data_IF_081010398745
#
_entry.id   IF_081010398745
#
_cell.length_a   1.000
_cell.length_b   1.000
_cell.length_c   1.000
_cell.angle_alpha   90.00
_cell.angle_beta   90.00
_cell.angle_gamma   90.00
#
_symmetry.space_group_name_H-M   'P 1'
#
loop_
_entity.id
_entity.type
_entity.pdbx_description
1 polymer ?
#
# COMPACT_ATOMS: atom_id res chain seq x y z
N UNK A 1 -14.30 3.43 9.95
CA UNK A 1 -14.23 4.33 9.21
C UNK A 1 -15.71 5.15 8.59
N UNK A 2 -16.61 5.41 9.15
CA UNK A 2 -18.11 5.53 8.88
C UNK A 2 -17.56 6.72 7.79
N UNK A 3 -17.50 8.13 8.06
CA UNK A 3 -17.32 8.59 7.38
C UNK A 3 -16.60 8.86 5.86
N UNK A 4 -15.67 8.05 5.86
CA UNK A 4 -14.89 7.48 4.50
C UNK A 4 -15.49 6.68 3.67
N UNK A 5 -16.27 5.96 4.42
CA UNK A 5 -17.40 4.98 3.42
C UNK A 5 -18.58 5.59 3.06
N UNK A 6 -19.10 6.84 3.87
CA UNK A 6 -20.46 7.36 3.46
C UNK A 6 -19.75 8.63 2.41
N UNK A 7 -18.50 9.47 2.71
CA UNK A 7 -18.49 10.86 1.86
C UNK A 7 -17.47 10.29 0.47
N UNK A 8 -17.11 9.32 0.52
CA UNK A 8 -16.04 8.47 -0.58
C UNK A 8 -16.96 7.71 -1.21
N UNK A 9 -17.05 6.60 -0.20
CA UNK A 9 -17.52 5.16 -0.87
C UNK A 9 -19.08 5.12 -1.25
N UNK A 10 -19.88 6.13 -0.50
CA UNK A 10 -21.01 6.14 -1.09
C UNK A 10 -21.66 7.15 -2.02
N UNK A 11 -20.40 7.86 -2.28
CA UNK A 11 -21.06 8.77 -3.28
C UNK A 11 -20.17 8.40 -4.58
N UNK A 12 -19.36 7.43 -4.88
CA UNK A 12 -18.59 6.78 -6.19
C UNK A 12 -18.40 5.30 -5.84
N UNK A 13 -17.12 4.98 -6.55
CA UNK A 13 -16.81 3.78 -6.85
C UNK A 13 -16.14 2.94 -5.62
N UNK A 14 -16.60 2.08 -5.05
CA UNK A 14 -15.78 1.26 -4.18
C UNK A 14 -15.30 -0.44 -5.25
N UNK A 15 -14.19 -0.54 -5.31
CA UNK A 15 -13.32 -1.69 -5.78
C UNK A 15 -13.02 -2.88 -4.77
N UNK A 16 -13.41 -3.66 -5.28
CA UNK A 16 -13.42 -4.89 -3.97
C UNK A 16 -11.92 -5.89 -4.53
N UNK A 17 -11.84 -5.13 -5.47
CA UNK A 17 -10.15 -6.17 -6.05
C UNK A 17 -8.87 -4.90 -6.22
N UNK A 18 -8.70 -4.38 -5.27
CA UNK A 18 -7.48 -3.72 -5.16
C UNK A 18 -6.27 -4.37 -4.60
N UNK A 19 -5.22 -4.56 -5.58
CA UNK A 19 -3.88 -5.02 -5.17
C UNK A 19 -2.95 -4.39 -5.15
N UNK A 20 -1.98 -4.24 -4.39
CA UNK A 20 -0.56 -3.66 -4.09
C UNK A 20 0.34 -3.94 -5.12
N UNK A 21 1.30 -3.27 -6.20
CA UNK A 21 2.34 -3.83 -6.69
C UNK A 21 2.97 -4.65 -6.02
N UNK A 22 3.21 -4.45 -4.71
CA UNK A 22 4.68 -4.63 -3.85
C UNK A 22 4.00 -4.65 -2.47
N UNK A 23 3.81 -5.86 -1.27
CA UNK A 23 3.68 -5.92 0.10
C UNK A 23 4.36 -5.67 1.13
N UNK A 24 4.60 -4.09 0.76
CA UNK A 24 5.83 -3.28 1.28
C UNK A 24 5.71 -2.13 1.11
N UNK A 25 6.21 -0.92 2.22
CA UNK A 25 5.69 0.55 2.23
C UNK A 25 6.34 1.53 0.86
N UNK A 26 7.91 1.25 0.96
CA UNK A 26 9.13 1.88 0.01
C UNK A 26 8.50 2.01 -1.74
N UNK A 27 8.46 0.51 -1.97
CA UNK A 27 8.03 0.21 -3.21
C UNK A 27 7.13 0.29 -4.24
N UNK A 28 5.76 -0.01 -2.62
CA UNK A 28 4.84 0.45 -3.37
C UNK A 28 4.32 1.82 -3.65
N UNK A 29 4.79 2.32 -2.71
CA UNK A 29 4.76 4.06 -2.71
C UNK A 29 5.12 4.40 -3.90
N UNK A 30 6.53 4.28 -4.09
CA UNK A 30 7.04 4.50 -5.30
C UNK A 30 6.25 3.96 -6.63
N UNK A 31 5.72 2.91 -6.86
CA UNK A 31 4.45 2.32 -7.74
C UNK A 31 3.50 3.36 -7.75
N UNK A 32 2.82 4.02 -7.08
CA UNK A 32 1.88 4.52 -6.81
C UNK A 32 2.14 5.93 -7.13
N UNK A 33 3.45 6.41 -6.87
CA UNK A 33 3.89 7.55 -7.66
C UNK A 33 4.25 7.60 -9.34
N UNK A 34 5.04 6.52 -9.86
CA UNK A 34 5.40 6.76 -10.90
C UNK A 34 4.82 5.94 -11.78
N UNK A 35 3.43 5.36 -11.62
CA UNK A 35 2.50 4.01 -12.18
C UNK A 35 3.86 3.27 -12.72
N UNK A 36 4.88 2.42 -12.47
CA UNK A 36 5.48 1.35 -12.39
C UNK A 36 5.42 0.60 -11.69
N UNK A 37 5.89 -1.09 -12.09
CA UNK A 37 5.76 -2.13 -11.12
C UNK A 37 7.66 -1.83 -10.57
N UNK A 38 7.73 -2.82 -9.65
CA UNK A 38 9.01 -2.73 -9.28
C UNK A 38 10.16 -2.91 -9.87
N UNK A 39 10.45 -3.75 -10.67
CA UNK A 39 11.48 -3.88 -11.24
C UNK A 39 11.79 -3.31 -12.76
N UNK A 40 10.63 -1.73 -12.44
CA UNK A 40 10.93 -0.64 -13.79
C UNK A 40 11.17 0.10 -12.88
N UNK A 41 10.71 0.58 -11.57
CA UNK A 41 10.88 1.70 -10.61
C UNK A 41 12.17 1.28 -10.20
N UNK A 42 12.95 0.61 -9.63
CA UNK A 42 13.72 -0.02 -8.98
C UNK A 42 14.17 0.37 -7.58
N UNK A 43 12.86 0.47 -7.03
CA UNK A 43 13.15 0.80 -5.17
C UNK A 43 12.34 -0.97 -5.28
N UNK A 44 13.45 -1.31 -4.21
CA UNK A 44 13.12 -3.02 -4.33
C UNK A 44 12.61 -3.42 -2.65
N UNK A 45 12.91 -2.39 -1.74
CA UNK A 45 12.62 -2.37 -0.35
C UNK A 45 13.01 -1.10 0.12
N UNK A 46 12.92 -1.30 1.24
CA UNK A 46 12.45 -0.11 2.79
C UNK A 46 14.21 0.94 2.78
N UNK A 47 15.46 0.26 2.48
CA UNK A 47 16.38 0.67 2.33
C UNK A 47 16.66 1.60 1.73
N UNK A 48 18.18 2.28 1.67
CA UNK A 48 18.40 3.21 0.29
C UNK A 48 19.58 2.82 -0.24
N UNK A 49 20.14 1.27 0.30
CA UNK A 49 20.89 0.53 -0.94
C UNK A 49 19.66 -0.12 -1.91
N UNK A 50 18.43 -0.65 -1.31
CA UNK A 50 17.44 -1.08 -2.34
C UNK A 50 16.74 -0.28 -3.04
N UNK A 51 16.83 1.43 -3.12
CA UNK A 51 16.39 2.57 -3.68
C UNK A 51 15.06 3.17 -3.44
N UNK A 52 15.14 2.78 -2.16
CA UNK A 52 14.49 3.68 -1.18
C UNK A 52 14.67 5.28 -1.29
N UNK A 53 14.29 6.47 -1.41
CA UNK A 53 14.80 7.25 -1.22
C UNK A 53 15.79 7.50 -1.60
N UNK A 54 17.14 6.99 -2.74
CA UNK A 54 17.98 7.26 -3.04
C UNK A 54 18.13 8.31 -3.61
N UNK A 55 19.73 8.55 -4.17
CA UNK A 55 19.88 9.39 -5.26
C UNK A 55 19.48 9.07 -6.83
N UNK A 56 19.05 7.50 -6.96
CA UNK A 56 18.84 7.21 -7.95
C UNK A 56 17.43 7.54 -8.27
N UNK A 57 16.86 7.40 -6.82
CA UNK A 57 15.19 7.58 -7.23
C UNK A 57 14.83 9.06 -7.31
N UNK A 58 16.19 10.20 -6.88
CA UNK A 58 16.05 11.74 -6.44
C UNK A 58 15.43 12.07 -7.79
N UNK A 59 17.29 11.60 -8.99
CA UNK A 59 16.84 11.58 -10.39
C UNK A 59 16.03 11.28 -11.27
N UNK A 60 15.86 10.20 -11.40
CA UNK A 60 15.55 8.91 -12.65
C UNK A 60 13.80 8.89 -12.02
N UNK A 61 13.61 8.93 -10.93
CA UNK A 61 11.82 8.45 -10.64
C UNK A 61 11.31 9.79 -9.81
N UNK A 62 11.43 10.92 -9.71
CA UNK A 62 11.04 12.10 -8.88
C UNK A 62 10.39 13.01 -10.22
N UNK A 63 11.52 13.61 -11.35
CA UNK A 63 10.72 14.08 -12.12
C UNK A 63 9.55 13.52 -13.29
N UNK A 64 9.31 12.16 -12.46
CA UNK A 64 8.06 11.25 -13.43
C UNK A 64 7.15 11.20 -12.63
N UNK A 65 7.07 11.08 -11.40
CA UNK A 65 6.02 11.21 -10.22
C UNK A 65 4.95 11.72 -10.76
N UNK A 66 3.29 11.56 -10.30
CA UNK A 66 2.19 12.46 -10.95
C UNK A 66 2.19 13.79 -10.57
N UNK A 67 2.89 14.13 -9.17
CA UNK A 67 2.81 15.35 -8.52
C UNK A 67 3.79 16.21 -9.55
N UNK A 68 5.08 16.01 -10.03
CA UNK A 68 5.81 16.39 -10.56
C UNK A 68 5.27 16.44 -12.35
N UNK A 69 4.61 15.61 -13.00
CA UNK A 69 3.98 15.88 -14.42
C UNK A 69 3.07 16.93 -13.90
N UNK A 70 1.69 16.87 -13.04
CA UNK A 70 0.96 17.72 -12.55
C UNK A 70 1.13 18.88 -12.48
N UNK A 71 2.13 19.44 -11.96
CA UNK A 71 3.08 20.17 -11.40
C UNK A 71 3.50 20.97 -12.76
N UNK A 72 4.60 20.58 -13.13
CA UNK A 72 5.23 21.54 -14.21
C UNK A 72 4.62 21.45 -15.73
N UNK A 73 3.73 20.04 -16.09
CA UNK A 73 2.89 20.09 -17.18
C UNK A 73 1.85 20.99 -17.41
N UNK A 74 0.78 20.72 -16.38
CA UNK A 74 -0.34 20.76 -16.37
C UNK A 74 -0.61 22.30 -15.54
N UNK A 75 -0.02 22.66 -14.64
CA UNK A 75 -0.10 23.87 -14.03
C UNK A 75 -1.16 23.65 -12.49
N UNK A 76 -1.17 22.71 -11.96
CA UNK A 76 -1.69 21.71 -10.66
C UNK A 76 -0.85 22.78 -9.59
N UNK A 77 -1.75 23.05 -8.43
CA UNK A 77 -1.16 23.97 -7.09
C UNK A 77 -1.09 22.29 -6.43
N UNK A 78 0.41 21.82 -5.86
CA UNK A 78 0.30 20.51 -5.36
C UNK A 78 0.72 21.15 -3.73
N UNK A 79 0.05 19.88 -3.00
CA UNK A 79 -0.37 19.55 -1.97
C UNK A 79 0.64 18.50 -1.10
N UNK A 80 1.91 18.19 -0.13
CA UNK A 80 2.00 17.11 0.03
C UNK A 80 2.11 16.86 1.57
N UNK A 81 1.31 16.08 2.98
CA UNK A 81 1.34 16.25 4.39
C UNK A 81 1.61 14.81 4.79
N UNK A 82 2.65 14.45 5.50
CA UNK A 82 2.62 13.09 6.18
C UNK A 82 3.55 12.32 5.86
N UNK A 83 3.61 11.02 5.58
CA UNK A 83 5.08 10.08 4.98
C UNK A 83 4.83 9.84 3.71
N UNK A 84 6.22 10.29 3.03
CA UNK A 84 6.77 10.24 1.87
C UNK A 84 7.46 8.71 1.75
N UNK A 85 8.81 8.16 1.36
CA UNK A 85 9.26 7.38 1.10
C UNK A 85 9.85 7.11 2.61
N UNK A 86 10.19 5.52 3.08
CA UNK A 86 10.79 5.20 4.28
C UNK A 86 12.49 6.01 3.53
N UNK A 87 13.24 6.57 4.96
CA UNK A 87 14.38 6.83 4.90
C UNK A 87 14.54 8.52 4.27
N UNK A 88 13.36 8.92 3.87
CA UNK A 88 12.86 10.38 4.06
C UNK A 88 13.66 11.30 4.88
N UNK A 89 14.46 12.24 4.86
CA UNK A 89 15.14 13.37 5.72
C UNK A 89 16.02 12.91 6.29
N UNK A 90 16.55 11.84 5.82
CA UNK A 90 18.35 10.88 6.84
C UNK A 90 18.98 12.03 5.54
N UNK A 91 20.44 12.50 6.39
CA UNK A 91 21.89 13.01 5.78
C UNK A 91 22.09 12.39 4.07
N UNK A 92 21.98 11.00 4.02
CA UNK A 92 21.92 10.34 2.65
C UNK A 92 21.29 10.69 1.86
N UNK A 93 20.12 11.17 2.58
CA UNK A 93 18.85 11.06 1.17
C UNK A 93 18.47 12.55 0.91
N UNK A 94 19.52 13.58 1.40
CA UNK A 94 19.33 15.49 1.33
C UNK A 94 18.78 15.75 2.39
N UNK A 95 18.67 15.01 3.56
CA UNK A 95 17.70 15.45 5.08
C UNK A 95 16.76 16.19 4.53
N UNK A 96 16.44 16.79 5.82
CA UNK A 96 15.24 17.94 5.90
C UNK A 96 14.93 19.15 4.59
N UNK A 97 16.63 19.16 4.10
CA UNK A 97 16.18 20.29 3.33
C UNK A 97 15.22 19.98 1.44
N UNK A 98 15.81 18.44 1.22
CA UNK A 98 15.37 18.47 -0.04
C UNK A 98 13.49 17.87 0.61
N UNK A 99 13.09 18.95 -0.53
CA UNK A 99 11.82 18.87 -1.43
C UNK A 99 11.48 17.78 -2.09
N UNK A 100 11.52 16.80 -2.45
CA UNK A 100 10.77 16.07 -3.79
C UNK A 100 10.21 17.23 -5.46
N UNK A 101 10.50 17.05 -5.80
CA UNK A 101 10.01 17.52 -7.42
C UNK A 101 8.36 17.09 -7.12
N UNK A 102 7.78 18.36 -7.60
CA UNK A 102 6.83 18.36 -7.82
C UNK A 102 5.70 18.56 -6.66
N UNK A 103 5.85 19.29 -5.51
CA UNK A 103 5.48 19.92 -4.35
C UNK A 103 5.65 21.46 -4.23
N UNK A 104 4.41 21.75 -4.51
CA UNK A 104 4.51 23.73 -3.49
C UNK A 104 4.50 23.50 -2.39
N UNK A 105 3.71 22.73 -1.97
CA UNK A 105 3.50 23.01 -0.27
C UNK A 105 4.26 21.27 -0.03
N UNK A 106 4.92 21.35 1.26
CA UNK A 106 5.18 20.14 1.67
C UNK A 106 5.27 19.91 3.17
N UNK A 107 4.91 19.03 3.56
CA UNK A 107 5.00 18.73 4.66
C UNK A 107 5.04 16.81 4.98
N UNK A 108 6.98 16.82 4.83
CA UNK A 108 7.41 15.32 5.08
C UNK A 108 7.61 14.81 6.24
N UNK A 109 6.84 13.75 6.47
CA UNK A 109 7.53 12.96 7.99
C UNK A 109 9.07 12.79 7.42
N UNK A 110 9.97 12.89 8.64
CA UNK A 110 11.19 12.59 8.68
C UNK A 110 11.58 11.32 9.04
N UNK A 111 12.03 10.29 8.84
CA UNK A 111 11.87 9.10 9.02
C UNK A 111 11.22 8.27 8.95
N UNK A 112 10.70 7.60 9.89
CA UNK A 112 9.49 6.43 9.58
C UNK A 112 8.10 6.45 10.32
N UNK A 113 7.51 6.27 10.71
CA UNK A 113 5.85 6.36 11.04
C UNK A 113 5.94 6.42 12.52
N UNK A 114 5.31 7.52 13.07
CA UNK A 114 5.00 8.13 14.21
C UNK A 114 4.13 8.71 14.88
N UNK A 115 3.76 9.21 16.05
CA UNK A 115 2.59 9.23 15.76
C UNK A 115 2.57 10.62 17.17
N UNK A 116 3.87 10.48 17.53
CA UNK A 116 4.27 11.99 18.59
C UNK A 116 5.85 12.15 18.37
N UNK A 117 6.29 12.76 18.87
CA UNK A 117 7.53 13.09 18.99
C UNK A 117 8.45 12.71 17.56
N UNK A 118 8.37 13.42 17.10
CA UNK A 118 8.91 13.13 15.05
C UNK A 118 8.87 14.81 14.59
N UNK A 119 9.53 15.08 13.21
CA UNK A 119 10.10 16.03 12.91
C UNK A 119 9.41 15.83 11.59
N UNK A 120 8.83 17.17 11.12
CA UNK A 120 8.41 17.36 9.80
C UNK A 120 9.23 18.31 8.55
N UNK A 121 9.60 17.65 7.80
CA UNK A 121 10.44 19.05 6.91
C UNK A 121 8.96 19.68 6.58
N UNK A 122 9.06 20.76 7.07
CA UNK A 122 8.05 22.04 5.87
C UNK A 122 9.01 22.65 5.24
N UNK A 123 8.50 22.48 3.77
CA UNK A 123 9.43 23.31 2.82
C UNK A 123 10.54 23.33 2.72
N UNK A 124 11.47 21.95 2.96
CA UNK A 124 12.49 21.95 3.60
C UNK A 124 13.16 22.56 4.81
N UNK A 125 12.32 22.96 6.03
CA UNK A 125 13.29 23.29 7.07
C UNK A 125 12.50 22.16 7.83
N UNK A 126 13.29 21.62 9.01
CA UNK A 126 13.26 20.67 9.70
C UNK A 126 12.01 21.32 10.80
N UNK A 127 10.87 21.11 10.92
CA UNK A 127 9.66 21.29 12.37
C UNK A 127 9.84 20.18 13.48
N UNK A 128 10.10 20.22 14.40
CA UNK A 128 9.83 19.46 15.50
C UNK A 128 8.51 19.88 16.28
N UNK A 129 7.94 18.18 16.60
CA UNK A 129 6.63 17.82 17.39
C UNK A 129 6.51 17.59 18.50
N UNK A 130 6.36 17.27 19.60
CA UNK A 130 6.31 16.92 21.04
C UNK A 130 5.13 15.70 20.81
N UNK A 131 4.88 15.93 22.32
CA UNK A 131 3.70 14.65 22.63
C UNK A 131 2.81 14.95 22.74
N UNK A 132 2.63 16.40 22.99
CA UNK A 132 0.96 17.20 23.61
C UNK A 132 -0.38 16.52 22.29
N UNK A 133 -1.11 16.77 23.06
CA UNK A 133 -2.42 16.13 22.12
C UNK A 133 -2.43 16.88 20.56
N UNK A 134 -2.05 18.03 20.59
CA UNK A 134 -2.18 18.91 19.43
C UNK A 134 -0.68 18.50 18.67
N UNK A 135 0.00 17.59 19.10
CA UNK A 135 1.10 17.57 17.70
C UNK A 135 0.85 15.87 17.24
N UNK A 136 -0.60 15.44 17.62
CA UNK A 136 -0.93 14.12 16.94
C UNK A 136 -0.83 14.32 15.78
N UNK A 137 -0.02 13.79 14.82
CA UNK A 137 0.27 13.71 13.33
C UNK A 137 -0.43 13.44 12.85
N UNK A 138 -1.76 12.97 12.55
CA UNK A 138 -3.07 13.48 11.50
C UNK A 138 -3.48 14.19 12.23
N UNK A 139 -3.64 14.82 13.18
CA UNK A 139 -4.71 15.89 13.54
C UNK A 139 -3.40 17.59 12.94
N UNK A 140 -2.11 17.16 12.43
CA UNK A 140 -0.99 18.30 12.33
C UNK A 140 -1.62 18.50 10.53
N UNK A 141 -1.72 16.75 9.92
CA UNK A 141 -1.95 16.84 8.53
C UNK A 141 -3.22 17.50 8.78
N UNK A 142 -4.09 16.72 8.62
CA UNK A 142 -5.39 17.62 8.75
C UNK A 142 -5.20 19.54 8.94
N UNK A 143 -4.41 19.79 10.17
CA UNK A 143 -4.64 21.24 10.35
C UNK A 143 -3.78 22.04 8.65
N UNK A 144 -2.80 21.56 8.52
CA UNK A 144 -2.10 22.05 7.07
C UNK A 144 -3.02 22.10 5.93
N UNK A 145 -3.69 20.80 5.92
CA UNK A 145 -4.42 20.45 4.71
C UNK A 145 -5.76 21.88 4.57
N UNK A 146 -6.09 21.65 5.87
CA UNK A 146 -7.41 22.98 6.04
C UNK A 146 -6.71 23.95 6.07
N UNK A 147 -5.68 24.60 6.09
CA UNK A 147 -4.91 25.99 5.95
C UNK A 147 -4.64 26.08 4.41
N UNK A 148 -4.26 24.70 3.70
CA UNK A 148 -4.27 24.87 2.20
C UNK A 148 -5.04 24.95 1.65
N UNK A 149 -6.50 24.45 1.97
CA UNK A 149 -7.64 24.87 1.46
C UNK A 149 -7.95 25.91 1.91
N UNK A 150 -8.07 26.73 2.98
CA UNK A 150 -8.33 27.78 3.09
C UNK A 150 -7.76 29.16 1.96
N UNK A 151 -6.29 29.33 2.15
CA UNK A 151 -5.81 30.10 1.40
C UNK A 151 -5.62 29.83 -0.18
N UNK A 152 -6.21 28.71 -0.82
CA UNK A 152 -6.19 28.28 -2.02
C UNK A 152 -7.51 29.38 -2.86
N UNK A 153 -6.73 30.02 -3.89
CA UNK A 153 -7.73 30.84 -4.73
C UNK A 153 -8.44 30.72 -5.73
N UNK A 154 -7.79 29.14 -6.01
CA UNK A 154 -9.31 28.60 -7.24
C UNK A 154 -8.54 29.10 -8.44
N UNK A 155 -7.60 29.89 -8.60
CA UNK A 155 -7.31 30.30 -9.78
C UNK A 155 -6.58 28.86 -11.22
N UNK A 156 -5.95 27.69 -10.18
CA UNK A 156 -5.57 26.80 -10.65
C UNK A 156 -6.35 25.17 -10.20
N UNK A 157 -5.87 24.26 -10.98
CA UNK A 157 -6.25 22.86 -10.33
C UNK A 157 -5.52 22.63 -9.28
N UNK A 158 -6.24 21.69 -7.89
CA UNK A 158 -5.15 21.64 -6.93
C UNK A 158 -4.97 20.12 -7.18
N UNK A 159 -3.61 19.61 -6.32
CA UNK A 159 -3.29 17.83 -5.98
C UNK A 159 -3.34 17.61 -4.38
N UNK A 160 -3.86 17.48 -3.56
CA UNK A 160 -3.86 16.83 -2.77
C UNK A 160 -3.52 15.94 -1.89
N UNK A 161 -2.02 15.23 -1.46
CA UNK A 161 -2.00 13.98 -0.80
C UNK A 161 -1.46 13.91 0.69
N UNK A 162 -2.07 13.58 1.37
CA UNK A 162 -2.31 13.31 2.70
C UNK A 162 -2.18 11.59 2.74
N UNK A 163 -0.84 11.50 3.42
CA UNK A 163 -0.33 10.07 4.30
C UNK A 163 -0.38 10.18 5.64
N UNK A 164 -0.90 10.16 6.30
CA UNK A 164 -1.27 9.96 7.84
C UNK A 164 -0.32 8.36 8.04
N UNK A 165 0.10 8.35 9.09
CA UNK A 165 0.64 6.97 9.76
C UNK A 165 -0.27 5.74 10.03
N UNK A 166 -1.11 5.95 10.60
CA UNK A 166 -2.28 5.22 10.51
C UNK A 166 -2.71 3.97 9.85
N UNK A 167 -2.72 3.04 9.55
CA UNK A 167 -2.47 2.05 10.97
C UNK A 167 -1.41 1.13 11.75
N UNK A 168 -0.15 1.99 10.96
CA UNK A 168 1.29 1.33 11.20
C UNK A 168 1.43 1.47 12.13
N UNK A 169 2.29 0.58 12.88
CA UNK A 169 3.26 0.53 14.06
C UNK A 169 3.44 2.28 14.62
N UNK A 170 3.59 2.27 15.39
CA UNK A 170 3.35 2.32 16.99
C UNK A 170 2.00 1.68 17.56
N UNK A 171 0.87 1.82 16.64
CA UNK A 171 -0.40 1.77 17.10
C UNK A 171 -0.68 2.59 17.91
N UNK A 172 -0.72 4.03 18.33
CA UNK A 172 -0.92 5.22 19.28
C UNK A 172 -2.11 6.04 18.74
N UNK A 173 -3.41 6.13 19.26
CA UNK A 173 -4.27 6.62 18.52
C UNK A 173 -4.08 7.84 19.52
N UNK A 174 -4.87 8.94 18.90
CA UNK A 174 -5.24 9.93 19.93
C UNK A 174 -6.14 9.71 21.23
N UNK A 175 -5.86 10.81 21.64
CA UNK A 175 -6.07 10.68 23.22
C UNK A 175 -7.65 10.28 23.14
N UNK A 176 -8.54 10.82 22.19
CA UNK A 176 -9.64 11.23 22.21
C UNK A 176 -10.34 9.87 21.57
N UNK A 177 -9.56 9.02 21.10
CA UNK A 177 -9.85 7.89 20.45
C UNK A 177 -9.78 6.84 21.01
N UNK A 178 -8.55 7.04 22.13
CA UNK A 178 -7.80 5.98 22.64
C UNK A 178 -9.62 5.08 23.82
N UNK A 179 -9.18 3.65 23.67
CA UNK A 179 -9.85 3.06 24.25
C UNK A 179 -11.62 2.68 23.49
N UNK A 180 -11.44 3.53 22.44
CA UNK A 180 -13.30 3.22 21.94
C UNK A 180 -13.43 2.22 21.39
N UNK A 181 -12.80 1.17 21.25
CA UNK A 181 -12.92 -0.19 20.72
C UNK A 181 -12.67 -1.36 21.80
N UNK A 182 -13.05 -0.79 23.12
CA UNK A 182 -12.43 -1.73 24.46
C UNK A 182 -13.01 -3.49 23.62
N UNK A 183 -12.73 -4.44 23.94
CA UNK A 183 -13.19 -5.89 23.22
C UNK A 183 -12.77 -6.33 22.43
N UNK A 184 -12.48 -5.58 20.99
CA UNK A 184 -12.36 -6.17 19.98
C UNK A 184 -11.02 -6.59 19.68
N UNK A 185 -11.15 -7.88 19.08
CA UNK A 185 -10.33 -8.69 19.04
C UNK A 185 -9.95 -8.87 17.46
N UNK A 186 -8.61 -9.47 17.11
CA UNK A 186 -8.19 -9.75 15.73
C UNK A 186 -9.42 -10.93 15.29
N UNK A 187 -9.42 -10.39 14.37
CA UNK A 187 -10.31 -11.65 13.13
C UNK A 187 -9.77 -13.03 13.50
N UNK A 188 -10.71 -14.16 13.82
CA UNK A 188 -10.32 -15.44 14.08
C UNK A 188 -10.43 -16.43 12.79
N UNK A 189 -10.17 -15.99 11.82
CA UNK A 189 -10.28 -16.51 10.22
C UNK A 189 -10.08 -17.72 10.48
N UNK A 190 -10.08 -18.57 9.76
CA UNK A 190 -9.50 -20.05 9.22
C UNK A 190 -8.32 -20.09 9.57
N UNK A 191 -7.18 -19.02 8.96
CA UNK A 191 -6.36 -19.27 9.14
C UNK A 191 -5.40 -18.72 10.32
N UNK A 192 -6.14 -17.91 11.06
CA UNK A 192 -5.51 -17.17 12.43
C UNK A 192 -4.96 -18.22 13.25
N UNK A 193 -3.93 -18.13 13.57
CA UNK A 193 -3.01 -19.01 14.62
C UNK A 193 -3.02 -20.22 14.20
N UNK A 194 -3.17 -20.94 13.24
CA UNK A 194 -2.78 -22.27 13.04
C UNK A 194 -1.30 -22.80 12.62
N UNK A 195 -1.75 -24.13 12.82
CA UNK A 195 -0.06 -25.45 12.20
C UNK A 195 0.05 -25.29 11.05
N UNK A 196 1.14 -24.88 10.63
CA UNK A 196 1.33 -24.32 9.13
C UNK A 196 1.92 -25.51 8.49
N UNK A 197 1.39 -26.21 7.11
CA UNK A 197 1.86 -27.46 6.85
C UNK A 197 3.08 -26.98 5.90
N UNK A 198 3.44 -28.40 5.58
CA UNK A 198 4.57 -28.37 4.17
C UNK A 198 4.33 -27.58 2.83
N UNK A 199 3.23 -27.23 3.10
CA UNK A 199 2.69 -26.78 1.73
C UNK A 199 2.96 -25.49 1.71
N UNK A 200 2.79 -24.52 2.58
CA UNK A 200 3.69 -23.23 2.69
C UNK A 200 4.92 -22.62 2.48
N UNK A 201 5.31 -21.90 2.24
CA UNK A 201 6.95 -21.39 1.72
C UNK A 201 7.55 -21.39 3.41
N UNK A 202 9.09 -21.96 3.46
CA UNK A 202 9.79 -22.48 4.36
C UNK A 202 9.46 -21.48 5.25
N UNK A 203 9.44 -20.17 5.11
CA UNK A 203 9.66 -18.89 6.09
C UNK A 203 8.37 -18.74 7.22
N UNK A 204 7.37 -19.02 6.05
CA UNK A 204 5.79 -19.16 6.60
C UNK A 204 5.72 -20.39 8.08
N UNK A 205 6.61 -21.31 7.84
CA UNK A 205 6.83 -22.60 8.37
C UNK A 205 7.80 -22.48 9.87
N UNK A 206 8.60 -21.19 9.39
CA UNK A 206 9.84 -20.73 11.15
C UNK A 206 8.33 -20.97 12.05
N UNK A 207 8.76 -21.73 13.53
CA UNK A 207 8.57 -21.21 15.19
C UNK A 207 8.53 -20.13 15.44
N UNK A 208 7.51 -19.72 16.54
CA UNK A 208 6.56 -20.53 16.77
C UNK A 208 5.75 -20.68 16.18
N UNK A 209 5.10 -21.81 16.33
CA UNK A 209 3.98 -22.23 15.47
C UNK A 209 2.72 -23.67 15.57
N UNK A 210 1.70 -22.91 16.50
CA UNK A 210 1.06 -21.91 16.59
C UNK A 210 1.67 -20.86 17.41
N UNK A 211 1.34 -19.88 17.30
CA UNK A 211 1.51 -18.37 18.64
C UNK A 211 1.38 -18.76 19.62
N UNK A 212 2.30 -19.17 20.99
CA UNK A 212 1.87 -18.65 21.97
C UNK A 212 0.48 -18.18 22.77
N UNK A 213 -0.34 -18.44 23.73
CA UNK A 213 -1.44 -18.32 24.00
C UNK A 213 -1.07 -17.20 24.92
N UNK A 214 -0.44 -16.40 25.34
CA UNK A 214 0.17 -14.96 26.09
C UNK A 214 -0.28 -13.95 25.10
N UNK A 215 0.47 -14.78 23.72
CA UNK A 215 0.79 -13.63 22.27
C UNK A 215 -0.96 -13.41 21.63
N UNK A 216 -1.65 -14.02 22.22
CA UNK A 216 -3.19 -13.50 21.42
C UNK A 216 -3.94 -12.36 21.66
N UNK A 217 -3.79 -12.15 23.68
CA UNK A 217 -4.18 -10.69 23.80
C UNK A 217 -3.47 -9.58 23.71
N UNK A 218 -2.37 -10.15 22.94
CA UNK A 218 -1.51 -8.92 22.35
C UNK A 218 -1.53 -8.45 21.09
N UNK A 219 -1.92 -9.74 20.37
CA UNK A 219 -2.08 -9.39 18.84
C UNK A 219 -3.40 -8.51 19.19
N UNK A 220 -4.87 -9.00 19.68
CA UNK A 220 -5.66 -8.20 19.97
C UNK A 220 -5.62 -6.77 20.31
N UNK A 221 -4.99 -6.75 20.79
CA UNK A 221 -4.66 -4.81 21.55
C UNK A 221 -4.30 -4.25 20.66
N UNK A 222 -3.44 -4.83 19.98
CA UNK A 222 -2.56 -4.02 18.20
C UNK A 222 -3.80 -3.89 17.40
N UNK A 223 -4.50 -4.98 16.93
CA UNK A 223 -5.77 -5.06 16.38
C UNK A 223 -6.68 -3.97 16.52
N UNK A 224 -7.02 -3.65 17.57
CA UNK A 224 -7.97 -2.48 18.73
C UNK A 224 -7.17 -1.09 18.19
N UNK A 225 -6.00 -1.21 18.66
CA UNK A 225 -5.34 -0.13 18.86
C UNK A 225 -5.27 0.39 16.99
N UNK A 226 -5.22 -0.62 16.15
CA UNK A 226 -5.31 0.01 14.78
C UNK A 226 -6.70 0.58 14.48
N UNK A 227 -7.52 0.09 14.86
CA UNK A 227 -8.77 0.54 14.37
C UNK A 227 -9.26 1.98 15.21
N UNK A 228 -8.56 2.36 16.68
CA UNK A 228 -8.65 3.55 16.69
C UNK A 228 -7.92 4.55 16.28
N UNK A 229 -6.57 4.18 15.96
CA UNK A 229 -5.50 5.26 15.04
C UNK A 229 -6.40 5.60 13.62
N UNK A 230 -7.81 4.95 12.68
CA UNK A 230 -8.17 4.90 11.53
C UNK A 230 -9.03 6.27 12.32
N UNK A 231 -9.77 6.42 13.75
CA UNK A 231 -10.85 7.31 13.76
C UNK A 231 -10.17 9.01 13.28
N UNK A 232 -8.81 9.25 13.65
CA UNK A 232 -8.19 10.36 13.23
C UNK A 232 -8.54 10.63 11.76
N UNK A 233 -8.38 9.58 11.24
CA UNK A 233 -7.98 9.37 9.59
C UNK A 233 -9.79 9.59 9.12
N UNK A 234 -10.58 9.01 9.72
CA UNK A 234 -12.22 9.40 9.27
C UNK A 234 -12.29 10.39 9.84
N UNK A 235 -12.03 11.15 10.76
CA UNK A 235 -12.04 12.62 10.99
C UNK A 235 -11.85 13.50 10.21
N UNK A 236 -10.42 13.60 9.22
CA UNK A 236 -9.68 14.36 8.49
C UNK A 236 -10.50 14.32 7.51
N UNK A 237 -11.08 13.51 6.68
CA UNK A 237 -11.66 13.06 5.80
C UNK A 237 -12.66 13.92 5.39
N UNK A 238 -13.90 13.97 6.70
CA UNK A 238 -14.80 14.63 6.97
C UNK A 238 -14.73 16.11 7.14
N UNK A 239 -13.27 16.31 7.50
CA UNK A 239 -12.72 17.81 7.72
C UNK A 239 -12.66 18.44 6.44
N UNK A 240 -11.85 17.71 5.73
CA UNK A 240 -11.34 18.43 4.28
C UNK A 240 -12.96 17.98 3.46
N UNK A 241 -13.72 16.77 3.52
CA UNK A 241 -14.87 17.57 2.58
C UNK A 241 -15.81 18.43 2.96
N UNK A 242 -16.02 18.07 4.09
CA UNK A 242 -16.72 19.68 4.39
C UNK A 242 -16.77 20.64 3.98
N UNK A 243 -15.13 21.27 4.21
CA UNK A 243 -14.98 22.18 3.96
C UNK A 243 -14.66 22.79 2.50
N UNK A 244 -14.10 21.72 1.93
CA UNK A 244 -14.62 21.84 0.30
C UNK A 244 -15.77 21.90 -0.42
N UNK A 245 -17.01 21.13 0.44
CA UNK A 245 -18.64 21.55 0.35
C UNK A 245 -18.29 22.96 0.43
N UNK A 246 -18.36 24.00 1.55
CA UNK A 246 -18.44 25.02 2.29
C UNK A 246 -18.00 26.24 1.16
N UNK A 247 -16.54 25.67 0.51
CA UNK A 247 -15.80 26.78 -0.18
C UNK A 247 -16.46 26.54 -2.02
N UNK A 248 -17.32 25.47 -1.91
CA UNK A 248 -17.89 25.56 -3.58
C UNK A 248 -17.09 24.56 -4.30
N UNK A 249 -16.26 23.46 -3.65
CA UNK A 249 -14.72 22.99 -4.68
C UNK A 249 -15.52 21.43 -4.27
N UNK A 250 -16.51 21.01 -3.65
CA UNK A 250 -16.19 19.78 -3.75
C UNK A 250 -16.84 18.51 -4.96
N UNK A 251 -17.78 19.63 -5.62
CA UNK A 251 -18.29 19.17 -7.12
C UNK A 251 -17.58 18.95 -8.36
N UNK A 252 -16.25 19.66 -7.57
CA UNK A 252 -14.95 19.62 -9.17
C UNK A 252 -13.96 19.04 -8.48
N UNK A 253 -14.01 18.14 -7.07
CA UNK A 253 -12.81 17.16 -6.36
C UNK A 253 -13.03 16.03 -6.33
N UNK A 254 -12.05 15.06 -7.01
CA UNK A 254 -11.98 13.55 -7.08
C UNK A 254 -11.54 13.44 -5.54
N UNK A 255 -12.42 12.72 -4.90
CA UNK A 255 -11.45 11.73 -3.58
C UNK A 255 -10.77 10.06 -3.84
N UNK A 256 -9.73 9.77 -3.63
CA UNK A 256 -9.08 8.75 -3.82
C UNK A 256 -8.26 8.27 -2.89
N UNK A 257 -8.97 7.25 -1.88
CA UNK A 257 -8.78 6.87 -0.31
C UNK A 257 -8.12 5.20 -0.83
N UNK A 258 -7.04 4.56 -0.42
CA UNK A 258 -6.31 3.78 -0.46
C UNK A 258 -5.14 3.19 0.87
N UNK A 259 -4.85 2.42 0.40
CA UNK A 259 -3.39 2.03 1.21
C UNK A 259 -2.15 1.67 0.67
N UNK A 260 -0.89 1.67 1.09
CA UNK A 260 0.52 1.15 0.43
C UNK A 260 0.71 -0.28 0.42
N UNK A 261 -0.66 -0.24 1.71
CA UNK A 261 -0.15 -2.22 1.73
C UNK A 261 -1.05 -2.58 2.91
N UNK A 262 -1.51 -3.84 2.97
CA UNK A 262 -2.13 -4.45 3.75
C UNK A 262 -1.14 -5.07 5.32
N UNK A 263 -1.88 -5.60 5.70
CA UNK A 263 -1.20 -6.30 7.07
C UNK A 263 -1.68 -7.31 7.45
N UNK A 264 -1.31 -8.06 7.97
CA UNK A 264 -1.95 -9.24 8.77
C UNK A 264 -1.57 -9.38 10.17
N UNK A 265 -2.60 -10.06 11.15
CA UNK A 265 -2.50 -10.14 12.71
C UNK A 265 -2.69 -11.70 12.83
N UNK A 266 -1.96 -12.09 13.28
CA UNK A 266 -1.83 -13.38 13.47
C UNK A 266 -2.14 -14.58 12.63
N UNK A 267 -2.51 -14.46 11.27
CA UNK A 267 -3.24 -15.21 10.29
C UNK A 267 -1.37 -16.11 9.70
N UNK A 268 -2.08 -17.39 9.60
CA UNK A 268 -0.84 -18.57 9.66
C UNK A 268 0.64 -18.65 10.44
N UNK A 269 -0.11 -17.98 12.08
CA UNK A 269 0.79 -18.03 12.61
C UNK A 269 1.97 -16.96 12.90
N UNK A 270 1.50 -15.87 12.45
CA UNK A 270 2.35 -14.82 11.39
C UNK A 270 2.24 -13.27 12.53
N UNK A 271 2.75 -13.03 13.54
CA UNK A 271 2.10 -12.27 14.63
C UNK A 271 1.73 -10.71 13.71
N UNK A 272 2.63 -10.12 13.48
CA UNK A 272 2.10 -9.40 12.86
C UNK A 272 3.25 -8.75 11.95
N UNK A 273 3.32 -8.33 10.65
CA UNK A 273 3.61 -7.64 9.59
C UNK A 273 2.86 -7.32 8.27
N UNK A 274 3.40 -7.35 6.88
CA UNK A 274 3.12 -7.42 5.57
C UNK A 274 4.31 -8.35 4.93
N UNK A 275 4.45 -7.85 3.79
CA UNK A 275 5.85 -9.01 2.48
C UNK A 275 5.12 -10.41 2.78
N UNK A 276 3.76 -10.62 2.91
CA UNK A 276 3.55 -11.73 2.53
C UNK A 276 2.70 -11.75 0.91
N UNK A 277 2.46 -12.71 0.31
CA UNK A 277 1.71 -13.06 -1.27
C UNK A 277 0.06 -13.24 -0.52
N UNK A 278 -0.24 -12.98 1.02
CA UNK A 278 -1.88 -13.86 0.72
C UNK A 278 -2.51 -12.22 1.19
N UNK A 279 -3.76 -12.57 0.76
CA UNK A 279 -4.69 -11.43 1.13
C UNK A 279 -4.75 -10.03 1.82
N UNK A 280 -4.09 -10.72 3.03
CA UNK A 280 -4.05 -9.66 4.49
C UNK A 280 -2.64 -9.04 3.83
N UNK A 281 -2.00 -9.28 3.28
CA UNK A 281 -0.72 -8.46 2.77
C UNK A 281 -1.11 -7.71 1.80
N UNK A 282 -1.61 -8.35 0.55
CA UNK A 282 -1.70 -7.85 -0.86
C UNK A 282 -3.10 -6.92 -1.37
N UNK A 283 -3.95 -7.26 -0.48
CA UNK A 283 -5.54 -6.39 -1.06
C UNK A 283 -5.61 -5.71 -0.14
N UNK A 284 -5.91 -4.50 -0.36
CA UNK A 284 -6.39 -3.11 -0.09
C UNK A 284 -7.62 -2.53 -0.36
N UNK A 285 -7.91 -1.42 0.40
CA UNK A 285 -9.14 -0.68 0.19
C UNK A 285 -8.98 0.20 -1.30
N UNK A 286 -9.84 0.44 -1.74
CA UNK A 286 -9.50 1.61 -2.96
C UNK A 286 -11.09 2.31 -2.85
N UNK A 287 -11.44 3.48 -2.69
CA UNK A 287 -12.49 3.80 -2.74
C UNK A 287 -12.46 5.63 -3.52
N UNK A 288 -12.99 5.70 -4.71
CA UNK A 288 -12.66 6.76 -5.34
C UNK A 288 -14.03 7.34 -5.74
N UNK A 289 -14.77 8.82 -5.46
CA UNK A 289 -15.66 9.78 -5.99
C UNK A 289 -15.31 11.04 -6.76
N UNK A 290 -16.32 11.73 -7.30
CA UNK A 290 -15.89 12.69 -7.73
C UNK A 290 -16.97 13.18 -8.86
N UNK A 291 -16.83 14.18 -9.66
CA UNK A 291 -16.99 14.05 -10.75
C UNK A 291 -17.09 13.11 -11.62
N UNK A 292 -18.29 13.02 -12.55
CA UNK A 292 -18.72 11.43 -13.59
C UNK A 292 -18.75 10.75 -12.90
N UNK A 293 -17.99 9.92 -11.50
CA UNK A 293 -18.37 8.45 -11.09
C UNK A 293 -19.27 8.18 -10.25
N UNK A 294 -20.10 7.21 -10.98
CA UNK A 294 -21.44 6.49 -10.50
C UNK A 294 -21.03 6.00 -9.50
N UNK A 295 -21.95 6.01 -8.37
CA UNK A 295 -22.02 5.06 -7.13
C UNK A 295 -22.22 3.79 -8.01
N UNK A 296 -21.29 2.84 -7.71
CA UNK A 296 -20.96 1.30 -7.94
C UNK A 296 -19.99 0.59 -7.43
N UNK A 297 -20.05 -0.73 -7.80
CA UNK A 297 -19.16 -1.68 -6.64
C UNK A 297 -18.55 -2.55 -7.88
N UNK A 298 -17.59 -2.14 -7.75
CA UNK A 298 -16.16 -2.35 -8.80
C UNK A 298 -15.62 -3.85 -8.45
N UNK A 299 -15.98 -4.73 -9.36
CA UNK A 299 -15.19 -6.16 -8.87
C UNK A 299 -14.09 -6.21 -9.84
N UNK A 300 -13.68 -5.52 -10.79
CA UNK A 300 -12.52 -6.09 -11.61
C UNK A 300 -11.16 -5.80 -10.79
N UNK A 301 -9.97 -6.49 -11.36
CA UNK A 301 -8.85 -6.51 -10.74
C UNK A 301 -8.03 -4.97 -11.22
N UNK A 302 -7.46 -4.66 -9.76
CA UNK A 302 -7.15 -3.26 -9.71
C UNK A 302 -5.21 -3.49 -9.28
N UNK A 303 -4.50 -2.71 -9.74
CA UNK A 303 -3.21 -2.93 -9.15
C UNK A 303 -2.89 -1.22 -8.54
N UNK A 304 -2.16 -0.91 -7.48
CA UNK A 304 -2.13 0.22 -7.11
C UNK A 304 -1.27 1.45 -8.16
N UNK A 305 -0.47 0.64 -9.32
CA UNK A 305 0.30 1.30 -10.44
C UNK A 305 -1.42 1.81 -11.26
N UNK A 306 -1.97 1.53 -11.39
CA UNK A 306 -3.47 1.93 -11.82
C UNK A 306 -4.00 3.30 -11.23
N UNK A 307 -3.56 3.77 -10.10
CA UNK A 307 -3.74 5.31 -9.36
C UNK A 307 -2.82 5.67 -9.92
N UNK A 308 -1.98 6.21 -10.68
CA UNK A 308 -1.44 6.77 -11.28
C UNK A 308 -1.98 7.41 -12.63
N UNK A 309 -1.99 6.29 -13.81
CA UNK A 309 -2.44 6.95 -15.03
C UNK A 309 -4.38 7.13 -14.76
N UNK A 310 -4.66 6.84 -13.58
CA UNK A 310 -5.69 7.73 -12.76
C UNK A 310 -6.31 8.78 -12.82
N UNK A 311 -5.20 9.46 -11.67
CA UNK A 311 -4.86 10.54 -11.27
C UNK A 311 -4.25 11.52 -12.76
N UNK A 312 -3.57 11.22 -13.43
CA UNK A 312 -3.07 11.77 -14.77
C UNK A 312 -4.40 11.85 -15.94
N UNK A 313 -5.12 10.74 -16.28
CA UNK A 313 -6.26 10.40 -16.88
C UNK A 313 -7.11 11.85 -16.62
N UNK A 314 -7.53 12.29 -15.20
CA UNK A 314 -8.50 13.28 -14.16
C UNK A 314 -8.17 14.32 -14.73
N UNK A 315 -6.97 14.70 -14.96
CA UNK A 315 -6.11 15.96 -15.27
C UNK A 315 -6.05 15.95 -16.67
N UNK A 316 -6.63 15.14 -17.58
CA UNK A 316 -6.46 15.30 -19.08
C UNK A 316 -5.44 14.85 -19.58
N UNK A 317 -4.42 14.35 -18.72
CA UNK A 317 -3.23 14.21 -19.24
C UNK A 317 -2.58 12.36 -19.51
N UNK A 318 -2.18 11.56 -20.69
CA UNK A 318 -1.64 10.74 -20.81
C UNK A 318 -0.22 10.42 -20.76
N UNK A 319 0.41 9.61 -20.25
CA UNK A 319 1.83 9.36 -19.43
C UNK A 319 2.29 8.18 -20.08
N UNK A 320 3.17 7.38 -20.03
CA UNK A 320 3.54 5.95 -20.28
C UNK A 320 3.77 5.37 -18.75
N UNK A 321 2.78 4.02 -18.69
CA UNK A 321 2.84 3.57 -17.34
C UNK A 321 2.47 1.98 -17.62
N UNK A 322 3.19 1.56 -16.57
CA UNK A 322 2.31 -0.33 -16.35
C UNK A 322 1.12 -0.03 -15.78
N UNK A 323 0.25 1.02 -15.27
CA UNK A 323 -0.99 0.93 -15.30
C UNK A 323 -1.96 1.41 -16.39
N UNK A 324 -3.21 1.08 -15.55
CA UNK A 324 -4.34 1.64 -16.94
C UNK A 324 -4.69 2.82 -15.99
N UNK A 325 -5.90 3.25 -16.43
CA UNK A 325 -7.07 4.14 -16.08
C UNK A 325 -8.25 3.47 -15.68
N UNK A 326 -8.63 3.72 -14.58
CA UNK A 326 -9.71 3.22 -14.13
C UNK A 326 -10.77 3.92 -14.63
N UNK A 327 -10.51 4.75 -15.03
CA UNK A 327 -12.30 5.64 -15.43
C UNK A 327 -11.94 5.95 -17.27
N UNK A 328 -12.46 5.50 -17.78
CA UNK A 328 -12.59 6.08 -19.55
C UNK A 328 -13.73 5.88 -20.29
N UNK A 329 -14.17 7.19 -20.41
CA UNK A 329 -15.55 7.62 -21.18
C UNK A 329 -15.96 6.70 -22.08
N UNK A 330 -14.48 5.70 -23.05
CA UNK A 330 -15.34 4.63 -23.54
C UNK A 330 -15.24 2.75 -23.61
N UNK A 331 -14.87 2.80 -22.03
CA UNK A 331 -14.17 1.33 -21.97
C UNK A 331 -14.48 1.38 -20.59
N UNK A 332 -14.95 0.16 -19.70
CA UNK A 332 -15.29 -0.20 -18.93
C UNK A 332 -13.87 -1.11 -18.45
N UNK A 333 -13.40 -1.05 -17.14
CA UNK A 333 -11.95 -2.02 -16.97
C UNK A 333 -12.74 -3.54 -17.57
N UNK A 334 -11.57 -3.88 -17.80
CA UNK A 334 -11.66 -5.64 -18.13
C UNK A 334 -12.21 -6.02 -17.07
N UNK A 335 -13.51 -6.93 -16.97
CA UNK A 335 -13.70 -7.70 -15.99
C UNK A 335 -12.92 -9.33 -16.12
N UNK A 336 -11.98 -9.45 -16.53
CA UNK A 336 -10.88 -10.36 -16.44
C UNK A 336 -9.39 -9.92 -16.51
N UNK A 337 -8.40 -9.48 -15.62
CA UNK A 337 -7.70 -8.77 -15.94
C UNK A 337 -6.78 -9.78 -14.90
N UNK A 338 -5.17 -9.24 -15.12
CA UNK A 338 -4.26 -10.03 -14.46
C UNK A 338 -3.23 -8.82 -13.96
N UNK A 339 -3.17 -8.78 -12.44
CA UNK A 339 -2.33 -7.76 -11.88
C UNK A 339 -1.25 -8.61 -11.46
N UNK A 340 0.23 -7.71 -11.59
CA UNK A 340 1.26 -8.59 -10.91
C UNK A 340 1.81 -7.62 -9.22
N UNK A 341 2.01 -8.86 -8.67
CA UNK A 341 2.57 -8.34 -7.14
C UNK A 341 3.95 -9.07 -7.37
N UNK A 342 5.10 -8.43 -6.83
CA UNK A 342 6.39 -8.57 -6.42
C UNK A 342 7.03 -8.19 -5.61
N UNK A 343 7.45 -8.80 -4.44
CA UNK A 343 8.23 -8.87 -3.51
C UNK A 343 9.66 -9.27 -3.16
N UNK A 344 11.01 -8.06 -2.94
CA UNK A 344 12.24 -8.58 -2.84
C UNK A 344 12.37 -8.63 -1.57
N UNK A 345 12.43 -10.25 -0.42
CA UNK A 345 13.22 -10.04 0.48
C UNK A 345 14.28 -9.37 1.40
N UNK A 346 13.56 -8.46 2.19
CA UNK A 346 14.90 -7.68 2.92
C UNK A 346 15.78 -8.40 3.31
N UNK A 347 17.51 -8.56 3.18
CA UNK A 347 18.47 -9.20 3.88
C UNK A 347 18.62 -7.45 4.83
N UNK A 348 18.95 -8.17 6.31
CA UNK A 348 19.69 -6.89 7.26
C UNK A 348 21.37 -8.02 7.08
N UNK A 349 21.84 -6.64 7.36
CA UNK A 349 23.53 -6.57 6.69
C UNK A 349 24.21 -6.88 8.09
N UNK A 350 23.14 -6.80 9.27
CA UNK A 350 23.82 -7.06 10.77
C UNK A 350 22.26 -7.95 11.07
N UNK A 351 22.80 -9.33 12.05
CA UNK A 351 21.91 -10.10 12.54
C UNK A 351 20.27 -9.69 12.78
N UNK A 352 19.94 -9.66 12.91
CA UNK A 352 18.25 -9.38 13.61
C UNK A 352 18.17 -9.88 14.49
N UNK A 353 17.97 -9.17 16.17
CA UNK A 353 18.03 -9.86 17.59
C UNK A 353 16.82 -10.95 17.38
N UNK A 354 17.76 -11.54 18.42
CA UNK A 354 16.27 -12.93 18.13
C UNK A 354 16.09 -13.50 16.94
N UNK A 355 16.56 -13.24 15.84
CA UNK A 355 16.62 -14.07 14.32
C UNK A 355 18.04 -15.18 14.26
N UNK A 356 18.35 -16.45 14.17
CA UNK A 356 19.31 -17.23 14.18
C UNK A 356 20.31 -17.19 13.43
N UNK A 357 20.33 -16.57 12.56
CA UNK A 357 21.03 -16.20 11.05
C UNK A 357 20.86 -15.08 10.49
N UNK A 358 21.66 -14.88 10.01
CA UNK A 358 22.19 -13.44 9.21
C UNK A 358 20.44 -13.38 8.08
N UNK A 359 20.43 -14.43 7.42
CA UNK A 359 19.31 -13.72 6.32
C UNK A 359 18.28 -14.22 6.86
N UNK A 360 17.62 -14.62 8.19
CA UNK A 360 15.94 -14.08 9.09
C UNK A 360 16.13 -12.25 9.29
N UNK A 361 15.14 -12.33 9.26
CA UNK A 361 15.06 -10.96 9.38
C UNK A 361 13.15 -10.38 10.34
N UNK A 362 13.32 -9.28 10.98
CA UNK A 362 11.80 -8.90 10.98
C UNK A 362 11.44 -9.65 12.28
N UNK A 363 11.96 -9.63 13.68
CA UNK A 363 11.35 -10.52 14.67
C UNK A 363 10.81 -9.08 15.63
N UNK A 364 9.84 -9.57 16.19
CA UNK A 364 9.19 -8.68 17.25
C UNK A 364 9.42 -9.83 18.92
N UNK A 365 10.17 -9.47 19.34
CA UNK A 365 10.16 -10.38 20.58
C UNK A 365 8.92 -10.03 22.01
N UNK A 366 8.24 -8.97 22.11
CA UNK A 366 7.03 -8.90 22.57
C UNK A 366 6.52 -10.20 21.95
N UNK A 367 6.36 -10.53 20.67
CA UNK A 367 5.59 -11.25 19.95
C UNK A 367 5.79 -12.27 19.61
N UNK A 368 6.90 -13.24 20.61
CA UNK A 368 7.27 -14.21 20.41
C UNK A 368 8.00 -14.64 19.62
N UNK A 369 8.96 -13.35 18.93
CA UNK A 369 9.92 -13.04 18.23
C UNK A 369 10.02 -14.49 16.95
N UNK A 370 9.26 -14.16 16.18
CA UNK A 370 8.51 -15.51 14.78
C UNK A 370 9.43 -13.98 13.92
N UNK A 371 10.53 -14.65 12.69
CA UNK A 371 11.16 -14.18 11.73
C UNK A 371 10.37 -14.09 10.48
N UNK A 372 10.32 -13.44 10.13
CA UNK A 372 9.18 -13.15 9.33
C UNK A 372 9.44 -12.77 7.68
N UNK A 373 10.58 -12.20 7.50
CA UNK A 373 11.38 -11.51 6.38
C UNK A 373 12.93 -12.38 6.05
N UNK A 374 13.69 -12.83 4.93
CA UNK A 374 14.19 -13.35 4.23
C UNK A 374 14.66 -13.06 3.41
N UNK A 375 16.33 -12.91 2.38
CA UNK A 375 16.24 -12.82 1.30
C UNK A 375 15.69 -13.33 0.35
N UNK A 376 15.20 -15.10 0.61
CA UNK A 376 14.52 -16.09 0.00
C UNK A 376 13.40 -15.90 0.27
N UNK A 377 12.71 -14.98 0.36
CA UNK A 377 10.99 -14.46 0.84
C UNK A 377 10.94 -13.54 -0.59
N UNK A 378 11.73 -13.68 -1.66
CA UNK A 378 11.51 -13.03 -2.63
C UNK A 378 10.80 -13.87 -3.57
N UNK A 379 9.41 -12.89 -3.85
CA UNK A 379 8.49 -13.89 -4.98
C UNK A 379 8.08 -13.01 -5.89
N UNK A 380 7.38 -13.42 -7.12
CA UNK A 380 6.30 -12.93 -7.96
C UNK A 380 5.06 -13.78 -8.39
N UNK A 381 4.11 -12.43 -7.67
CA UNK A 381 2.80 -13.69 -8.38
C UNK A 381 1.57 -12.94 -9.44
N UNK A 382 1.21 -13.27 -10.14
CA UNK A 382 0.10 -13.17 -10.50
C UNK A 382 -1.62 -13.17 -10.19
N UNK A 383 -2.15 -12.03 -9.65
CA UNK A 383 -3.19 -12.22 -9.10
C UNK A 383 -4.44 -11.98 -10.43
N UNK A 384 -5.38 -12.96 -10.61
CA UNK A 384 -6.69 -12.70 -11.61
C UNK A 384 -8.13 -13.33 -11.25
N UNK A 385 -8.47 -12.09 -11.53
CA UNK A 385 -10.07 -11.94 -11.07
C UNK A 385 -11.19 -11.87 -12.18
N UNK A 386 -11.89 -12.82 -12.21
CA UNK A 386 -13.10 -12.75 -13.32
C UNK A 386 -14.28 -13.35 -12.52
N UNK A 387 -15.62 -13.21 -13.51
CA UNK A 387 -16.87 -14.30 -12.58
C UNK A 387 -16.28 -15.83 -13.02
N UNK A 388 -15.16 -16.37 -13.69
CA UNK A 388 -14.78 -17.69 -13.71
C UNK A 388 -13.64 -17.85 -13.03
N UNK A 389 -12.93 -17.12 -12.76
CA UNK A 389 -11.67 -17.15 -12.29
C UNK A 389 -11.41 -16.39 -10.83
N UNK A 390 -10.67 -16.76 -9.45
CA UNK A 390 -10.60 -15.93 -8.53
C UNK A 390 -9.44 -16.59 -8.34
N UNK A 391 -7.78 -16.60 -8.83
CA UNK A 391 -6.94 -17.00 -8.37
C UNK A 391 -5.56 -16.36 -8.33
N UNK A 392 -4.88 -16.50 -7.16
CA UNK A 392 -3.43 -16.31 -7.03
C UNK A 392 -2.23 -17.01 -7.52
N UNK A 393 -1.05 -16.91 -8.42
CA UNK A 393 -0.34 -18.00 -8.72
C UNK A 393 1.20 -17.13 -8.42
N UNK A 394 1.76 -17.72 -7.30
CA UNK A 394 3.26 -17.22 -6.65
C UNK A 394 4.26 -18.60 -7.23
N UNK A 395 5.47 -17.52 -7.35
CA UNK A 395 6.94 -18.52 -7.72
C UNK A 395 8.03 -17.84 -7.04
N UNK A 396 8.33 -18.30 -5.78
CA UNK A 396 9.88 -17.96 -4.94
C UNK A 396 11.15 -17.96 -5.75
N UNK A 397 11.59 -17.17 -5.26
CA UNK A 397 13.31 -17.25 -5.94
C UNK A 397 14.19 -17.96 -5.04
N UNK A 398 14.15 -18.90 -4.10
CA UNK A 398 14.38 -19.89 -3.57
C UNK A 398 14.62 -20.98 -4.37
N UNK A 399 16.05 -21.69 -3.20
CA UNK A 399 16.63 -22.70 -4.02
C UNK A 399 15.87 -23.95 -4.48
N UNK A 400 14.02 -24.13 -4.36
CA UNK A 400 13.38 -24.70 -4.81
C UNK A 400 12.24 -24.30 -5.80
N UNK A 401 12.23 -23.40 -6.13
CA UNK A 401 11.16 -22.03 -6.92
C UNK A 401 9.82 -22.81 -6.35
N UNK A 402 9.52 -22.42 -5.14
CA UNK A 402 8.87 -22.63 -4.18
C UNK A 402 7.51 -22.54 -4.94
N UNK A 403 6.52 -22.86 -5.02
CA UNK A 403 5.22 -22.60 -5.76
C UNK A 403 3.74 -22.38 -4.68
N UNK A 404 3.83 -21.22 -4.64
CA UNK A 404 1.97 -21.24 -3.97
C UNK A 404 0.99 -20.89 -4.79
N UNK A 405 -0.26 -21.51 -5.06
CA UNK A 405 -1.19 -21.02 -5.69
C UNK A 405 -2.46 -21.90 -4.86
N UNK A 406 -3.75 -20.58 -4.90
CA UNK A 406 -5.28 -20.77 -4.40
C UNK A 406 -5.98 -20.64 -5.14
N UNK A 407 -7.09 -21.21 -5.46
CA UNK A 407 -7.98 -20.73 -6.22
C UNK A 407 -9.08 -20.32 -4.96
N UNK A 408 -9.11 -18.66 -5.07
CA UNK A 408 -10.00 -18.20 -3.95
C UNK A 408 -11.34 -18.56 -4.08
N UNK A 409 -11.88 -18.91 -5.13
CA UNK A 409 -13.31 -19.22 -5.26
C UNK A 409 -13.95 -19.84 -3.97
N UNK A 410 -13.43 -21.43 -3.73
CA UNK A 410 -13.23 -22.37 -2.93
C UNK A 410 -12.32 -22.41 -1.28
N UNK A 411 -10.95 -22.20 -1.55
CA UNK A 411 -10.16 -21.45 -0.78
C UNK A 411 -9.75 -19.98 -0.57
N UNK A 412 -11.03 -19.12 0.41
CA UNK A 412 -10.72 -17.66 0.41
C UNK A 412 -9.42 -17.17 1.37
N UNK A 413 -9.20 -17.94 2.28
CA UNK A 413 -8.12 -17.81 3.75
C UNK A 413 -6.93 -18.58 2.96
N UNK A 414 -6.62 -18.81 1.65
CA UNK A 414 -5.64 -19.23 1.64
C UNK A 414 -4.74 -20.93 1.90
N UNK A 415 -6.37 -21.52 2.70
CA UNK A 415 -5.27 -22.63 3.16
C UNK A 415 -4.71 -23.89 2.91
N UNK A 416 -4.64 -24.09 1.46
CA UNK A 416 -4.32 -25.54 0.81
C UNK A 416 -3.85 -24.98 -0.27
N UNK A 417 -2.43 -25.24 -0.35
CA UNK A 417 -1.42 -24.92 -1.55
C UNK A 417 -1.71 -25.83 -2.70
N UNK A 418 -2.49 -25.24 -4.15
CA UNK A 418 -2.95 -26.42 -4.99
C UNK A 418 -1.79 -25.91 -6.10
N UNK A 419 -0.16 -25.53 -6.09
CA UNK A 419 0.43 -25.10 -6.75
C UNK A 419 1.39 -26.08 -7.32
N UNK A 420 1.27 -27.03 -6.69
CA UNK A 420 1.61 -28.65 -7.26
C UNK A 420 0.80 -30.01 -7.60
N UNK A 421 -0.64 -29.37 -7.39
CA UNK A 421 -1.41 -30.43 -7.57
C UNK A 421 -2.66 -29.84 -8.86
N UNK A 422 -2.32 -28.93 -9.16
CA UNK A 422 -2.91 -28.17 -10.38
C UNK A 422 -2.58 -29.02 -11.71
N UNK A 423 -4.13 -28.86 -12.52
CA UNK A 423 -3.84 -29.49 -13.95
C UNK A 423 -2.54 -28.82 -14.44
N UNK A 424 -1.42 -29.82 -14.56
CA UNK A 424 0.29 -29.26 -15.33
C UNK A 424 -0.25 -28.02 -16.76
N UNK A 425 -1.33 -28.17 -17.70
CA UNK A 425 -1.81 -27.28 -18.43
C UNK A 425 -1.80 -25.53 -17.93
N UNK A 426 -2.85 -25.92 -16.92
CA UNK A 426 -3.15 -24.69 -15.89
C UNK A 426 -1.85 -23.99 -15.18
N UNK A 427 -1.16 -24.93 -14.82
CA UNK A 427 0.35 -24.20 -14.06
C UNK A 427 1.24 -23.92 -15.07
N UNK A 428 1.00 -24.39 -16.39
CA UNK A 428 1.93 -23.65 -17.60
C UNK A 428 1.71 -22.70 -17.99
N UNK A 429 0.18 -22.02 -18.12
CA UNK A 429 -0.44 -20.74 -18.68
C UNK A 429 0.29 -19.97 -17.26
N UNK A 430 0.19 -19.92 -16.45
CA UNK A 430 0.45 -19.20 -15.21
C UNK A 430 1.78 -18.51 -15.47
N UNK A 431 2.48 -19.83 -15.00
CA UNK A 431 4.03 -19.74 -15.29
C UNK A 431 4.70 -18.49 -16.69
N UNK A 432 3.70 -18.92 -17.40
CA UNK A 432 4.00 -18.50 -18.98
C UNK A 432 3.77 -16.92 -18.84
N UNK A 433 2.54 -16.52 -18.11
CA UNK A 433 1.59 -15.17 -17.76
C UNK A 433 2.77 -14.46 -16.66
N UNK A 434 2.90 -15.27 -15.86
CA UNK A 434 4.14 -14.51 -14.66
C UNK A 434 5.39 -14.27 -15.68
N UNK A 435 6.13 -15.02 -16.59
CA UNK A 435 7.40 -14.74 -17.00
C UNK A 435 7.25 -13.29 -17.91
N UNK A 436 5.88 -13.19 -18.37
CA UNK A 436 5.65 -11.96 -19.27
C UNK A 436 5.23 -10.81 -18.30
N UNK A 437 4.99 -10.85 -17.12
CA UNK A 437 4.78 -9.94 -16.23
C UNK A 437 5.76 -8.89 -15.66
N UNK A 438 6.84 -9.99 -15.03
CA UNK A 438 8.01 -9.76 -14.52
C UNK A 438 9.09 -8.87 -15.10
N UNK A 439 8.88 -9.03 -16.88
CA UNK A 439 9.56 -8.00 -17.87
C UNK A 439 8.95 -6.51 -18.28
N UNK A 440 7.56 -7.22 -18.05
CA UNK A 440 6.80 -5.95 -19.11
C UNK A 440 6.79 -4.60 -18.53
N UNK A 441 6.97 -3.90 -19.76
CA UNK A 441 7.18 -2.07 -19.52
C UNK A 441 5.51 -1.83 -19.73
N UNK A 442 4.87 -0.53 -19.20
CA UNK A 442 3.76 0.43 -19.86
C UNK A 442 2.77 -0.73 -20.65
N UNK A 443 2.43 -0.18 -21.71
CA UNK A 443 1.24 -0.93 -21.73
C UNK A 443 1.16 -2.66 -22.03
N UNK A 444 2.33 -2.77 -22.00
CA UNK A 444 2.46 -4.68 -22.20
C UNK A 444 2.19 -4.85 -20.80
N UNK A 445 2.49 -4.74 -19.59
CA UNK A 445 1.95 -4.66 -18.54
C UNK A 445 0.72 -4.90 -18.08
N UNK A 446 -0.53 -4.49 -18.93
CA UNK A 446 -1.97 -4.60 -19.22
C UNK A 446 -2.32 -5.73 -19.36
N UNK A 447 -2.25 -6.97 -18.67
CA UNK A 447 -2.58 -8.30 -19.46
C UNK A 447 -4.22 -8.45 -19.04
N UNK A 448 -5.14 -9.05 -20.04
CA UNK A 448 -6.06 -8.85 -20.38
C UNK A 448 -6.26 -10.55 -21.34
N UNK A 449 -6.48 -11.52 -20.09
CA UNK A 449 -6.83 -12.56 -20.78
C UNK A 449 -7.96 -12.83 -21.91
N UNK A 450 -7.59 -13.61 -23.02
CA UNK A 450 -8.45 -13.48 -24.46
C UNK A 450 -8.18 -12.55 -25.95
N UNK A 451 -6.84 -12.09 -25.26
CA UNK A 451 -6.31 -11.77 -26.53
C UNK A 451 -5.47 -12.85 -27.43
N UNK A 452 -5.50 -12.92 -28.17
CA UNK A 452 -5.02 -14.33 -29.30
C UNK A 452 -3.48 -14.56 -29.46
N UNK A 453 -2.87 -14.34 -28.37
CA UNK A 453 -1.93 -15.11 -27.92
C UNK A 453 -1.51 -16.06 -26.37
N UNK A 454 -2.81 -16.30 -26.72
CA UNK A 454 -2.75 -17.57 -25.48
C UNK A 454 -2.15 -18.71 -25.80
#
# INVERSE_FOLDING_TARGET
MTNTLNLIGGRGATFTNCFVATPVCCPNRASILTGRYQHNHLTVNNSIAGGCNSARWRQLQEPTTFASLLQNIVGYKTFYAGKYLNQYGKKKTGGAAHVPLGWDWWAGLIGNSKYYNYSLSINGTERKYGDSSNDYLTDVINNLAVNFIKEYSGDQPFLMVLAPPAPHGPFIPAVRHKDKYIGTKAKRTPNFNIPVNQDKHWLVRKGPIPLPDDILPKLDDIYRRRWETLLAVDELIKNIHDLLEERNLLDDTYFIYTSDNGYHVGQFSMPIDKRQPYETDIRVPLLISGPGIELSTVSAPVSSVDIFATILNIAGMKYPSDGTTLFNSNRNLPQDRIVLIEYRGERSNEPSPGCPNDDLNLCVEELACKCQDAANNTFSCIRRVSPNFNNIFCVFEDDQRFIEAYDMNIDEYQMVNIGYTMKKGLRYRFRKRLKRMVVCQTEQCVLTPGNKYE
#
